data_IF_963166599344
#
_entry.id   IF_963166599344
#
_cell.length_a   1.000
_cell.length_b   1.000
_cell.length_c   1.000
_cell.angle_alpha   90.00
_cell.angle_beta   90.00
_cell.angle_gamma   90.00
#
_symmetry.space_group_name_H-M   'P 1'
#
loop_
_entity.id
_entity.type
_entity.pdbx_description
1 polymer ?
#
# COMPACT_ATOMS: atom_id res chain seq x y z
N UNK A 1 -3.11 -0.11 -0.66
CA UNK A 1 -1.84 -0.10 -1.56
C UNK A 1 -1.20 0.01 -0.19
N UNK A 2 0.37 0.11 -0.36
CA UNK A 2 0.89 0.70 0.76
C UNK A 2 2.28 1.34 0.08
N UNK A 3 2.63 2.31 0.99
CA UNK A 3 3.90 3.12 0.84
C UNK A 3 4.77 2.42 1.00
N UNK A 4 6.57 2.55 0.34
CA UNK A 4 7.80 2.50 0.35
C UNK A 4 8.60 2.85 1.36
N UNK A 5 8.93 2.74 2.40
CA UNK A 5 9.51 3.62 3.68
C UNK A 5 10.72 3.05 3.77
N UNK A 6 11.39 2.33 3.22
CA UNK A 6 12.78 1.93 3.02
C UNK A 6 13.17 1.20 1.52
N UNK A 7 14.57 1.58 1.05
CA UNK A 7 14.70 0.97 0.22
C UNK A 7 14.92 -0.37 0.03
N UNK A 8 14.80 -1.35 -0.99
CA UNK A 8 15.63 -3.02 -1.07
C UNK A 8 15.57 -3.38 -2.39
N UNK A 9 16.68 -4.07 -2.23
CA UNK A 9 17.11 -4.54 -4.03
C UNK A 9 17.05 -5.55 -4.00
N UNK A 10 16.49 -6.45 -4.56
CA UNK A 10 16.10 -7.76 -4.82
C UNK A 10 17.35 -8.62 -5.26
N UNK A 11 17.67 -10.16 -4.67
CA UNK A 11 18.51 -10.58 -5.17
C UNK A 11 18.34 -11.28 -7.14
N UNK A 12 19.23 -10.87 -7.88
CA UNK A 12 19.08 -11.16 -9.57
C UNK A 12 18.51 -12.77 -9.62
N UNK A 13 17.99 -12.72 -10.18
CA UNK A 13 17.07 -14.30 -10.39
C UNK A 13 16.41 -15.33 -9.25
N UNK A 14 16.21 -14.07 -8.11
CA UNK A 14 15.17 -14.34 -6.85
C UNK A 14 13.63 -14.04 -7.27
N UNK A 15 12.51 -14.23 -6.22
CA UNK A 15 10.95 -14.06 -6.35
C UNK A 15 10.74 -12.50 -5.89
N UNK A 16 11.68 -12.17 -5.68
CA UNK A 16 11.73 -10.47 -4.28
C UNK A 16 11.65 -9.72 -5.60
N UNK A 17 10.98 -8.21 -5.50
CA UNK A 17 10.84 -6.86 -6.23
C UNK A 17 11.66 -6.26 -5.57
N UNK A 18 12.50 -5.18 -6.42
CA UNK A 18 13.20 -4.52 -5.76
C UNK A 18 12.44 -3.01 -5.89
N UNK A 19 12.52 -2.23 -4.29
CA UNK A 19 11.41 -1.33 -4.10
C UNK A 19 12.49 0.20 -3.97
N UNK A 20 11.97 1.81 -4.00
CA UNK A 20 12.24 2.77 -3.05
C UNK A 20 11.38 3.45 -2.85
N UNK A 21 12.06 3.80 -1.85
CA UNK A 21 11.47 4.83 -1.21
C UNK A 21 10.51 6.00 -1.90
N UNK A 22 9.04 5.92 -1.24
CA UNK A 22 8.30 6.36 -2.07
C UNK A 22 7.52 6.48 -3.41
N UNK A 23 7.87 4.68 -3.57
CA UNK A 23 6.98 4.21 -4.87
C UNK A 23 5.32 3.90 -3.81
N UNK A 24 4.40 3.42 -4.88
CA UNK A 24 2.92 2.88 -4.36
C UNK A 24 3.19 1.77 -4.68
N UNK A 25 3.21 0.76 -3.63
CA UNK A 25 2.83 -0.64 -3.80
C UNK A 25 1.14 -1.24 -4.18
N UNK A 26 0.42 -2.44 -5.13
CA UNK A 26 -0.37 -2.82 -4.75
C UNK A 26 -0.08 -4.05 -3.75
N UNK A 27 -0.61 -4.44 -2.81
CA UNK A 27 -0.53 -5.41 -2.10
C UNK A 27 -0.96 -6.47 -2.37
N UNK A 28 -0.93 -7.88 -3.08
CA UNK A 28 -1.31 -8.76 -3.76
C UNK A 28 -1.94 -9.93 -2.45
N UNK A 29 -0.80 -10.20 -1.67
CA UNK A 29 -0.81 -11.23 -0.70
C UNK A 29 -0.29 -10.73 0.60
N UNK A 30 -0.46 -11.22 1.57
CA UNK A 30 -0.08 -10.66 2.64
C UNK A 30 0.14 -11.99 3.56
N UNK A 31 -0.93 -13.32 3.02
CA UNK A 31 -0.37 -14.64 4.13
C UNK A 31 0.74 -15.25 3.36
N UNK A 32 1.47 -14.79 2.85
CA UNK A 32 3.28 -15.71 2.19
C UNK A 32 3.96 -16.05 3.75
N UNK A 33 4.19 -15.50 4.41
CA UNK A 33 4.19 -15.52 5.79
C UNK A 33 5.79 -15.00 6.07
N UNK A 34 6.68 -15.04 7.09
CA UNK A 34 8.07 -15.41 7.12
C UNK A 34 8.23 -13.48 7.44
N UNK A 35 7.30 -12.54 7.29
CA UNK A 35 7.30 -11.12 7.14
C UNK A 35 7.73 -10.69 5.48
N UNK A 36 7.19 -11.48 4.82
CA UNK A 36 6.69 -11.17 3.64
C UNK A 36 5.48 -10.96 3.11
N UNK A 37 5.42 -9.83 1.61
CA UNK A 37 4.23 -9.81 1.26
C UNK A 37 4.42 -9.87 -0.42
N UNK A 38 3.45 -9.98 -0.79
CA UNK A 38 3.76 -10.29 -2.44
C UNK A 38 3.40 -8.63 -2.78
N UNK A 39 3.76 -8.06 -3.34
CA UNK A 39 3.09 -6.82 -4.52
C UNK A 39 3.51 -6.45 -5.72
N UNK A 40 3.05 -5.90 -6.31
CA UNK A 40 3.07 -5.34 -7.66
C UNK A 40 3.40 -3.73 -7.73
N UNK A 41 4.48 -3.03 -8.76
CA UNK A 41 5.05 -1.89 -8.47
C UNK A 41 4.17 -1.35 -9.87
N UNK A 42 4.24 0.18 -9.89
CA UNK A 42 3.36 0.61 -11.17
C UNK A 42 4.38 0.22 -12.48
N UNK A 43 5.48 -0.54 -12.33
CA UNK A 43 5.87 -1.26 -13.89
C UNK A 43 5.29 -2.62 -14.10
N UNK A 44 4.07 -2.96 -13.21
CA UNK A 44 3.47 -4.20 -13.44
C UNK A 44 4.76 -5.23 -12.80
N UNK A 45 5.93 -5.15 -12.13
CA UNK A 45 6.56 -6.01 -11.75
C UNK A 45 5.91 -6.61 -10.71
N UNK A 46 5.62 -7.79 -10.60
CA UNK A 46 5.10 -8.80 -9.12
C UNK A 46 6.21 -9.48 -8.63
N UNK A 47 6.44 -9.21 -7.33
CA UNK A 47 7.34 -10.16 -6.26
C UNK A 47 7.50 -9.76 -4.67
N UNK A 48 8.38 -10.09 -3.95
CA UNK A 48 7.81 -10.66 -2.73
C UNK A 48 8.41 -9.32 -2.42
N UNK A 49 8.60 -8.80 -1.78
CA UNK A 49 9.16 -7.26 -0.60
C UNK A 49 8.82 -7.79 1.13
N UNK A 50 9.80 -6.93 1.52
CA UNK A 50 9.69 -7.15 3.45
C UNK A 50 8.24 -6.46 3.77
N UNK A 51 7.81 -7.03 4.84
CA UNK A 51 6.60 -6.59 5.15
C UNK A 51 6.98 -4.79 5.89
N UNK A 52 8.11 -4.96 6.82
CA UNK A 52 8.76 -3.73 7.61
C UNK A 52 9.27 -2.83 6.81
N UNK A 53 9.34 -3.05 5.37
CA UNK A 53 10.06 -1.95 4.07
C UNK A 53 8.68 -1.20 3.94
N UNK A 54 7.16 -1.79 3.92
CA UNK A 54 6.27 -0.83 3.33
C UNK A 54 5.19 -0.39 4.95
N UNK A 55 4.50 0.65 4.29
CA UNK A 55 3.90 1.39 5.23
C UNK A 55 2.27 1.08 4.86
N UNK A 56 1.20 0.33 5.06
CA UNK A 56 0.05 -0.17 4.60
C UNK A 56 -0.77 1.23 4.27
N UNK A 57 -0.78 2.37 3.22
CA UNK A 57 -1.82 3.38 3.45
C UNK A 57 -3.30 3.09 3.61
N UNK A 58 -4.12 2.96 5.23
CA UNK A 58 -5.61 2.83 5.54
C UNK A 58 -5.84 3.76 5.13
N UNK A 59 -5.99 3.71 3.19
CA UNK A 59 -6.68 4.71 2.92
C UNK A 59 -8.24 3.63 2.97
N UNK A 60 -9.33 3.94 3.94
CA UNK A 60 -10.46 2.76 3.46
C UNK A 60 -10.98 3.73 2.00
N UNK A 61 -11.02 3.09 0.66
CA UNK A 61 -12.12 3.52 -0.08
C UNK A 61 -13.04 2.68 0.06
N UNK A 62 -13.50 1.92 1.16
CA UNK A 62 -14.60 1.50 1.67
C UNK A 62 -15.11 2.06 2.86
N UNK A 63 -14.81 3.94 2.95
CA UNK A 63 -15.76 4.38 3.69
C UNK A 63 -16.65 5.32 2.64
N UNK A 64 -17.37 4.82 1.90
CA UNK A 64 -18.72 5.55 1.51
C UNK A 64 -19.83 5.36 3.23
N UNK A 65 -19.02 6.43 4.15
CA UNK A 65 -19.86 7.29 4.81
C UNK A 65 -20.61 8.42 4.18
N UNK A 66 -21.98 8.07 4.15
CA UNK A 66 -22.69 9.18 3.58
C UNK A 66 -22.55 10.26 4.21
N UNK A 67 -21.60 10.68 5.11
CA UNK A 67 -21.76 11.59 6.05
C UNK A 67 -20.16 12.37 5.98
N UNK A 68 -19.41 12.34 5.05
CA UNK A 68 -18.44 13.66 4.67
C UNK A 68 -19.06 14.82 3.46
N UNK A 69 -20.33 14.75 2.91
CA UNK A 69 -20.78 15.81 2.77
C UNK A 69 -21.27 16.82 3.23
N UNK A 70 -21.47 16.87 4.80
CA UNK A 70 -21.29 18.24 5.69
C UNK A 70 -20.29 19.09 6.11
N UNK A 71 -18.95 19.00 6.01
CA UNK A 71 -18.13 19.64 6.43
C UNK A 71 -17.67 20.97 5.60
N UNK A 72 -18.39 21.05 4.38
CA UNK A 72 -18.13 22.26 3.80
C UNK A 72 -19.70 22.54 3.24
N UNK A 73 -20.69 23.33 4.25
CA UNK A 73 -21.31 24.29 3.95
C UNK A 73 -21.79 24.36 5.68
N UNK A 74 -21.46 25.22 6.21
CA UNK A 74 -22.49 25.46 7.66
C UNK A 74 -23.71 26.35 7.29
N UNK A 75 -24.65 25.73 8.32
CA UNK A 75 -25.96 25.97 8.97
C UNK A 75 -26.55 25.07 8.14
N UNK A 76 -27.61 24.32 9.11
CA UNK A 76 -28.82 24.95 10.15
C UNK A 76 -29.05 23.63 11.07
N UNK A 77 -29.51 24.37 12.41
CA UNK A 77 -30.17 23.08 13.12
C UNK A 77 -31.37 22.61 12.80
N UNK A 78 -31.75 21.35 13.51
CA UNK A 78 -32.68 20.66 13.75
C UNK A 78 -32.34 19.50 14.74
#
# INVERSE_FOLDING_TARGET
MAEVVYDFTAEPGSTELSIRVGEVLEIVRQDVGGGWWEAINCLGEQGLVPESYVKVSCEPICFIDFNVCWFILGKISC
#
